data_IF_579943522510
#
_entry.id   IF_579943522510
#
_cell.length_a   1.000
_cell.length_b   1.000
_cell.length_c   1.000
_cell.angle_alpha   90.00
_cell.angle_beta   90.00
_cell.angle_gamma   90.00
#
_symmetry.space_group_name_H-M   'P 1'
#
loop_
_entity.id
_entity.type
_entity.pdbx_description
1 polymer ?
#
# COMPACT_ATOMS: atom_id res chain seq x y z
N UNK A 1 -8.39 -8.32 20.56
CA UNK A 1 -7.41 -7.28 19.42
C UNK A 1 -8.39 -6.27 19.17
N UNK A 2 -8.57 -4.66 19.34
CA UNK A 2 -9.52 -3.78 19.01
C UNK A 2 -8.51 -3.20 17.64
N UNK A 3 -9.94 -2.57 16.34
CA UNK A 3 -9.30 -2.20 15.02
C UNK A 3 -8.95 -0.31 15.75
N UNK A 4 -7.73 -0.48 15.40
CA UNK A 4 -7.66 1.29 15.38
C UNK A 4 -7.08 1.43 14.42
N UNK A 5 -7.79 2.14 13.50
CA UNK A 5 -7.04 3.60 12.56
C UNK A 5 -6.72 4.53 12.68
N UNK A 6 -5.95 5.19 12.69
CA UNK A 6 -4.92 6.35 12.62
C UNK A 6 -4.38 7.28 11.21
N UNK A 7 -5.18 7.84 10.53
CA UNK A 7 -5.58 7.93 9.52
C UNK A 7 -4.31 9.38 9.25
N UNK A 8 -4.25 10.14 9.90
CA UNK A 8 -3.10 10.94 9.60
C UNK A 8 -1.48 9.94 9.82
N UNK A 9 -1.37 8.83 10.12
CA UNK A 9 -0.16 8.70 10.52
C UNK A 9 -0.03 7.82 9.22
N UNK A 10 -1.12 7.13 8.72
CA UNK A 10 -1.11 6.17 7.46
C UNK A 10 -1.29 7.17 6.39
N UNK A 11 -1.04 8.47 6.52
CA UNK A 11 -1.06 9.95 5.67
C UNK A 11 0.35 9.90 5.25
N UNK A 12 0.85 10.06 6.64
CA UNK A 12 2.06 10.55 7.16
C UNK A 12 3.50 9.10 6.59
N UNK A 13 2.80 8.17 6.43
CA UNK A 13 3.58 6.96 5.96
C UNK A 13 3.59 6.62 4.85
N UNK A 14 2.85 6.62 4.04
CA UNK A 14 2.25 6.72 2.70
C UNK A 14 3.75 7.97 2.23
N UNK A 15 3.48 9.00 2.42
CA UNK A 15 4.32 10.36 2.25
C UNK A 15 5.51 9.78 2.21
N UNK A 16 6.25 9.12 3.21
CA UNK A 16 7.32 8.85 3.96
C UNK A 16 8.01 7.75 3.01
N UNK A 17 7.19 6.91 2.66
CA UNK A 17 6.97 5.57 1.75
C UNK A 17 7.62 6.75 0.51
N UNK A 18 6.59 7.62 0.14
CA UNK A 18 7.09 8.03 -1.14
C UNK A 18 8.28 8.92 -1.34
N UNK A 19 8.94 9.63 -0.45
CA UNK A 19 10.08 10.19 -0.64
C UNK A 19 11.17 8.97 -0.67
N UNK A 20 11.00 8.01 0.05
CA UNK A 20 11.81 7.46 0.13
C UNK A 20 12.01 6.50 -1.30
N UNK A 21 10.78 6.34 -1.74
CA UNK A 21 11.28 5.26 -3.16
C UNK A 21 11.54 6.61 -3.76
N UNK A 22 11.51 7.94 -3.91
CA UNK A 22 12.23 8.98 -5.07
C UNK A 22 13.68 8.91 -5.16
N UNK A 23 14.32 8.51 -3.65
CA UNK A 23 15.42 8.64 -3.34
C UNK A 23 15.66 7.18 -3.89
N UNK A 24 15.39 6.00 -3.33
CA UNK A 24 15.56 4.88 -3.94
C UNK A 24 15.98 4.70 -5.36
N UNK A 25 14.91 5.68 -6.03
CA UNK A 25 14.97 5.59 -7.66
C UNK A 25 16.05 6.38 -8.18
N UNK A 26 16.52 7.59 -7.67
CA UNK A 26 17.37 8.38 -8.06
C UNK A 26 19.07 7.37 -7.62
N UNK A 27 18.78 6.92 -6.65
CA UNK A 27 20.62 6.51 -6.98
C UNK A 27 20.39 4.79 -7.00
N UNK A 28 19.47 4.37 -7.71
CA UNK A 28 19.29 3.29 -8.58
C UNK A 28 19.85 3.59 -9.61
N UNK A 29 19.26 4.75 -10.53
CA UNK A 29 19.69 4.95 -11.58
C UNK A 29 21.02 5.82 -12.02
N UNK A 30 21.42 6.40 -10.57
CA UNK A 30 23.16 6.59 -10.48
C UNK A 30 24.07 5.11 -10.40
N UNK A 31 23.21 3.87 -9.90
CA UNK A 31 24.08 2.81 -9.91
C UNK A 31 23.96 2.24 -11.26
N UNK A 32 22.77 2.42 -11.95
CA UNK A 32 22.84 1.85 -13.63
C UNK A 32 24.06 2.41 -14.46
N UNK A 33 23.74 3.90 -14.35
CA UNK A 33 24.84 4.74 -14.73
C UNK A 33 26.12 4.53 -14.90
N UNK A 34 26.24 4.10 -13.49
CA UNK A 34 27.87 3.72 -12.83
C UNK A 34 28.62 2.25 -13.70
N UNK A 35 27.22 0.95 -13.53
CA UNK A 35 27.47 -0.11 -13.70
C UNK A 35 27.39 0.04 -15.70
N UNK A 36 27.32 1.33 -16.23
CA UNK A 36 26.93 1.31 -17.73
C UNK A 36 28.50 1.28 -17.84
N UNK A 37 28.86 2.69 -17.08
CA UNK A 37 30.46 3.33 -17.74
C UNK A 37 31.36 2.09 -17.45
N UNK A 38 31.19 1.47 -15.95
CA UNK A 38 32.17 0.06 -16.24
C UNK A 38 31.58 -0.86 -16.92
N UNK A 39 30.77 -1.25 -17.66
CA UNK A 39 30.75 -2.60 -18.67
C UNK A 39 31.19 -1.60 -19.66
N UNK A 40 31.61 -0.02 -20.04
CA UNK A 40 31.57 0.16 -21.27
C UNK A 40 33.43 0.57 -21.50
N UNK A 41 33.98 0.45 -20.11
CA UNK A 41 35.22 0.78 -20.20
C UNK A 41 35.90 -0.08 -20.35
N UNK A 42 37.17 0.46 -21.10
CA UNK A 42 38.00 -0.98 -21.84
C UNK A 42 39.67 -0.78 -21.59
N UNK A 43 39.58 -0.24 -20.23
CA UNK A 43 41.22 0.28 -19.70
C UNK A 43 41.34 -0.66 -19.05
N UNK A 44 40.56 -1.95 -17.99
CA UNK A 44 40.71 -2.60 -17.47
C UNK A 44 40.46 -3.82 -18.21
N UNK A 45 41.10 -4.68 -18.37
CA UNK A 45 41.30 -6.05 -19.40
C UNK A 45 41.85 -7.41 -18.40
N UNK A 46 41.14 -8.34 -18.81
CA UNK A 46 41.58 -9.54 -18.50
C UNK A 46 40.21 -10.37 -17.87
N UNK A 47 40.41 -12.51 -17.73
CA UNK A 47 39.05 -12.57 -17.22
C UNK A 47 38.11 -12.51 -16.35
N UNK A 48 38.74 -11.25 -15.06
CA UNK A 48 37.85 -11.64 -13.60
C UNK A 48 37.37 -10.03 -14.24
N UNK A 49 38.18 -9.48 -14.96
CA UNK A 49 36.94 -7.83 -15.73
C UNK A 49 36.37 -8.27 -16.40
N UNK A 50 36.36 -9.10 -17.64
CA UNK A 50 35.12 -9.54 -18.57
C UNK A 50 33.90 -10.68 -18.26
N UNK A 51 34.25 -11.20 -17.27
CA UNK A 51 33.57 -11.76 -16.35
C UNK A 51 32.60 -11.15 -15.21
N UNK A 52 33.08 -9.94 -14.51
CA UNK A 52 32.97 -8.86 -13.68
C UNK A 52 31.59 -8.02 -14.38
N UNK A 53 32.24 -7.86 -15.68
CA UNK A 53 31.16 -6.81 -16.54
C UNK A 53 29.75 -7.58 -17.06
N UNK A 54 29.99 -8.93 -17.46
CA UNK A 54 28.77 -9.94 -17.45
C UNK A 54 28.12 -9.94 -16.51
N UNK A 55 28.64 -10.17 -14.86
CA UNK A 55 27.80 -10.28 -13.72
C UNK A 55 27.08 -9.29 -13.59
N UNK A 56 27.58 -8.09 -13.59
CA UNK A 56 26.61 -6.55 -13.44
C UNK A 56 26.30 -6.53 -14.49
N UNK A 57 25.70 -7.03 -15.45
CA UNK A 57 24.98 -6.67 -16.67
C UNK A 57 23.48 -7.56 -17.07
N UNK A 58 24.22 -8.86 -16.51
CA UNK A 58 23.06 -9.95 -15.71
C UNK A 58 22.49 -10.20 -14.43
N UNK A 59 23.14 -9.58 -13.59
CA UNK A 59 22.46 -9.78 -12.61
C UNK A 59 22.05 -8.23 -11.60
N UNK A 60 23.59 -7.73 -11.29
CA UNK A 60 23.13 -6.34 -10.90
C UNK A 60 21.73 -5.32 -11.78
N UNK A 61 21.86 -5.20 -12.60
CA UNK A 61 21.23 -4.27 -13.46
C UNK A 61 19.92 -4.78 -13.18
N UNK A 62 19.33 -5.89 -13.76
CA UNK A 62 18.20 -6.51 -13.31
C UNK A 62 17.83 -6.16 -12.09
N UNK A 63 18.59 -6.72 -10.65
CA UNK A 63 18.43 -6.37 -9.52
C UNK A 63 18.31 -5.03 -8.90
N UNK A 64 18.79 -3.76 -9.83
CA UNK A 64 18.89 -2.32 -9.46
C UNK A 64 17.06 -2.33 -9.62
N UNK A 65 16.91 -2.79 -11.11
CA UNK A 65 15.43 -2.22 -11.45
C UNK A 65 14.14 -2.80 -11.05
N UNK A 66 14.44 -4.35 -10.55
CA UNK A 66 13.85 -4.56 -9.44
C UNK A 66 13.37 -3.95 -8.18
N UNK A 67 14.36 -3.40 -7.45
CA UNK A 67 14.68 -2.77 -6.42
C UNK A 67 13.29 -1.40 -6.91
N UNK A 68 14.02 -0.86 -8.06
CA UNK A 68 13.34 0.12 -8.26
C UNK A 68 11.57 0.16 -8.27
N UNK A 69 11.05 -0.70 -8.84
CA UNK A 69 10.14 -1.80 -9.04
C UNK A 69 9.60 -2.07 -7.71
N UNK A 70 9.79 -2.91 -6.90
CA UNK A 70 9.31 -2.87 -5.41
C UNK A 70 9.18 -1.82 -4.74
N UNK A 71 9.79 -0.71 -4.88
CA UNK A 71 9.66 0.94 -4.10
C UNK A 71 8.14 1.16 -4.66
N UNK A 72 8.49 1.22 -5.78
CA UNK A 72 7.11 1.88 -6.79
C UNK A 72 5.83 0.96 -6.05
N UNK A 73 5.92 -0.47 -6.30
CA UNK A 73 4.75 -1.06 -5.91
C UNK A 73 4.37 -0.60 -4.27
N UNK A 74 5.69 -0.91 -3.41
CA UNK A 74 4.96 -0.37 -2.13
C UNK A 74 4.59 1.01 -1.88
N UNK A 75 4.98 2.24 -2.55
CA UNK A 75 3.93 3.34 -2.82
C UNK A 75 2.94 3.28 -2.85
N UNK A 76 2.78 2.32 -4.18
CA UNK A 76 0.87 2.67 -4.62
C UNK A 76 0.16 1.58 -3.52
N UNK A 77 0.93 0.76 -3.13
CA UNK A 77 -0.12 -0.01 -2.22
C UNK A 77 -0.37 0.66 -0.76
N UNK A 78 0.53 1.82 -0.50
CA UNK A 78 0.64 2.82 0.57
C UNK A 78 0.10 3.80 0.24
N UNK A 79 -0.17 4.42 -0.34
CA UNK A 79 -1.31 5.99 -1.28
C UNK A 79 -2.86 4.88 -0.98
N UNK A 80 -2.87 3.41 -2.20
CA UNK A 80 -4.11 2.89 -2.35
C UNK A 80 -4.85 2.30 -0.97
N UNK A 81 -3.72 1.96 -0.27
CA UNK A 81 -4.58 1.67 1.44
C UNK A 81 -5.06 2.91 2.15
N UNK A 82 -4.87 4.62 1.94
CA UNK A 82 -5.00 5.30 2.45
C UNK A 82 -6.58 5.96 2.23
N UNK A 83 -5.92 5.95 0.61
CA UNK A 83 -7.52 5.79 -0.42
C UNK A 83 -8.68 5.56 -0.37
N UNK A 84 -8.27 3.85 -0.47
CA UNK A 84 -9.49 2.82 0.20
C UNK A 84 -10.24 3.37 1.80
N UNK A 85 -9.24 3.63 2.38
CA UNK A 85 -9.93 3.96 3.83
C UNK A 85 -10.70 5.28 3.86
N UNK A 86 -10.38 5.97 3.24
CA UNK A 86 -10.87 7.69 3.02
C UNK A 86 -12.69 7.60 2.23
N UNK A 87 -12.29 6.57 1.27
CA UNK A 87 -13.47 6.06 0.44
C UNK A 87 -14.29 4.96 0.89
N UNK A 88 -13.68 4.29 1.25
CA UNK A 88 -14.80 2.72 2.11
C UNK A 88 -15.35 3.08 2.87
N UNK A 89 -14.85 4.22 4.03
CA UNK A 89 -14.89 3.95 5.47
C UNK A 89 -15.02 5.40 6.05
N UNK A 90 -14.18 6.40 6.20
CA UNK A 90 -14.43 7.53 6.69
C UNK A 90 -12.81 8.42 6.83
N UNK A 91 -13.43 9.68 6.58
CA UNK A 91 -12.48 10.90 6.02
C UNK A 91 -11.65 11.00 7.71
N UNK A 92 -11.43 10.62 8.69
CA UNK A 92 -10.97 10.32 9.85
C UNK A 92 -10.72 9.71 10.66
N UNK A 93 -9.59 9.18 11.66
CA UNK A 93 -9.27 8.11 12.46
C UNK A 93 -10.69 7.89 13.30
N UNK A 94 -10.82 6.51 13.32
CA UNK A 94 -12.10 5.57 14.38
C UNK A 94 -10.91 4.28 14.74
N UNK A 95 -11.61 3.88 15.60
CA UNK A 95 -11.20 3.31 16.48
C UNK A 95 -12.85 2.42 17.12
N UNK A 96 -12.50 1.32 16.69
CA UNK A 96 -13.48 0.36 17.08
C UNK A 96 -14.00 0.42 18.39
N UNK A 97 -13.27 0.33 19.36
CA UNK A 97 -13.97 0.06 21.01
C UNK A 97 -14.48 1.64 21.27
N UNK A 98 -14.32 2.96 20.52
CA UNK A 98 -15.05 4.38 20.98
C UNK A 98 -16.25 4.08 20.28
N UNK A 99 -16.31 3.47 19.13
CA UNK A 99 -17.74 3.13 17.99
C UNK A 99 -18.54 2.32 19.01
N UNK A 100 -17.95 1.05 19.38
CA UNK A 100 -18.96 0.32 20.14
C UNK A 100 -19.30 1.26 21.61
N UNK A 101 -18.51 2.02 22.22
CA UNK A 101 -18.89 2.22 23.52
C UNK A 101 -20.08 3.27 23.12
N UNK A 102 -19.94 4.15 22.28
CA UNK A 102 -21.03 5.15 21.64
C UNK A 102 -22.27 4.51 20.87
N UNK A 103 -22.46 3.64 20.33
CA UNK A 103 -23.15 2.73 20.33
C UNK A 103 -23.53 2.05 20.96
N UNK A 104 -22.83 1.68 21.91
CA UNK A 104 -23.52 1.20 23.69
C UNK A 104 -24.35 2.45 24.60
N UNK A 105 -23.52 3.49 24.46
CA UNK A 105 -24.46 4.71 25.45
C UNK A 105 -25.83 5.05 24.41
N UNK A 106 -26.12 5.06 23.17
CA UNK A 106 -26.77 5.57 22.31
C UNK A 106 -28.07 4.83 22.58
N UNK A 107 -27.85 3.12 22.48
CA UNK A 107 -28.70 2.36 22.90
C UNK A 107 -29.33 2.47 24.30
N UNK A 108 -28.05 2.67 25.30
CA UNK A 108 -28.96 3.15 26.60
C UNK A 108 -30.07 3.95 26.75
N UNK A 109 -29.79 5.52 25.79
CA UNK A 109 -30.09 6.14 25.83
C UNK A 109 -32.00 6.09 25.69
N UNK A 110 -31.71 5.37 23.97
CA UNK A 110 -33.19 5.19 23.30
C UNK A 110 -33.75 4.25 24.08
N UNK A 111 -33.74 3.53 24.74
CA UNK A 111 -33.97 2.42 25.84
C UNK A 111 -34.54 3.58 26.83
N UNK A 112 -34.01 4.21 27.50
CA UNK A 112 -34.99 5.35 28.54
C UNK A 112 -35.66 6.39 28.06
N UNK A 113 -35.73 6.54 26.75
CA UNK A 113 -36.32 7.58 26.56
C UNK A 113 -37.54 6.93 25.97
N UNK A 114 -37.54 5.57 25.28
CA UNK A 114 -38.64 4.75 25.24
C UNK A 114 -39.11 4.29 26.53
N UNK A 115 -38.75 3.83 27.25
CA UNK A 115 -38.92 4.02 28.87
C UNK A 115 -40.09 4.70 29.23
N UNK A 116 -39.72 6.47 29.02
CA UNK A 116 -40.30 7.54 29.47
C UNK A 116 -41.40 7.56 28.77
N UNK A 117 -41.47 7.95 27.43
CA UNK A 117 -42.66 7.43 26.48
C UNK A 117 -43.84 6.66 26.87
N UNK A 118 -43.27 5.35 27.11
CA UNK A 118 -44.22 4.20 27.84
C UNK A 118 -44.96 4.87 29.29
N UNK A 119 -44.27 5.37 29.92
CA UNK A 119 -44.75 5.74 31.38
C UNK A 119 -45.78 6.95 31.05
N UNK A 120 -45.41 8.26 29.73
CA UNK A 120 -46.47 9.03 30.11
C UNK A 120 -47.65 8.39 29.16
N UNK A 121 -47.71 7.73 28.16
CA UNK A 121 -48.32 7.05 27.51
C UNK A 121 -49.49 6.32 28.28
N UNK A 122 -49.25 5.75 29.61
CA UNK A 122 -49.84 4.78 31.22
C UNK A 122 -50.25 5.80 31.46
N UNK A 123 -49.93 6.59 31.75
CA UNK A 123 -50.30 7.35 33.23
C UNK A 123 -50.69 9.07 33.01
N UNK A 124 -50.27 9.61 31.87
CA UNK A 124 -49.86 11.23 31.48
C UNK A 124 -50.53 10.96 29.70
N UNK A 125 -51.33 10.39 29.48
CA UNK A 125 -52.17 10.04 27.68
C UNK A 125 -52.29 10.98 26.99
N UNK A 126 -52.71 12.13 27.76
CA UNK A 126 -53.55 13.90 26.94
C UNK A 126 -51.64 14.90 26.95
N UNK A 127 -50.78 14.37 27.69
CA UNK A 127 -49.68 15.12 27.41
C UNK A 127 -48.81 14.62 25.57
N UNK A 128 -49.57 14.94 25.16
CA UNK A 128 -49.20 14.39 23.64
C UNK A 128 -47.51 15.32 23.14
N UNK A 129 -47.58 16.37 23.64
CA UNK A 129 -46.31 17.21 23.29
C UNK A 129 -45.34 16.36 24.15
N UNK A 130 -45.27 15.77 24.89
CA UNK A 130 -44.23 15.00 25.61
C UNK A 130 -43.98 14.00 24.94
N UNK A 131 -44.62 12.75 24.62
CA UNK A 131 -45.23 11.83 24.18
C UNK A 131 -44.24 11.88 22.62
N UNK A 132 -44.41 13.18 22.03
CA UNK A 132 -44.34 13.30 20.20
C UNK A 132 -42.72 13.73 20.46
N UNK A 133 -42.05 15.18 21.51
CA UNK A 133 -40.85 15.26 21.74
C UNK A 133 -40.03 14.20 22.30
N UNK A 134 -40.28 12.99 22.71
CA UNK A 134 -39.55 12.13 22.99
C UNK A 134 -39.19 11.34 21.64
N UNK A 135 -40.29 10.92 20.81
CA UNK A 135 -40.76 10.18 19.69
C UNK A 135 -39.20 10.69 18.73
N UNK A 136 -39.17 12.02 18.91
CA UNK A 136 -38.18 12.58 17.58
C UNK A 136 -36.82 13.00 18.47
N UNK A 137 -36.85 12.44 19.73
CA UNK A 137 -35.24 12.42 20.27
C UNK A 137 -34.80 10.74 20.28
N UNK A 138 -35.90 9.77 20.95
CA UNK A 138 -35.66 8.37 20.22
C UNK A 138 -35.37 8.08 18.80
N UNK A 139 -35.83 8.90 17.37
CA UNK A 139 -35.64 8.91 16.25
C UNK A 139 -34.22 9.33 15.78
N UNK A 140 -33.79 10.54 16.48
CA UNK A 140 -32.13 11.39 16.67
C UNK A 140 -31.58 10.37 17.14
N UNK A 141 -31.70 10.07 17.96
CA UNK A 141 -31.08 9.09 18.87
C UNK A 141 -30.45 7.81 17.88
N UNK A 142 -31.77 7.31 17.09
CA UNK A 142 -31.52 6.08 16.65
C UNK A 142 -30.89 5.97 14.93
N UNK A 143 -31.15 7.30 14.37
CA UNK A 143 -30.38 8.02 13.21
C UNK A 143 -28.40 8.12 13.82
N UNK A 144 -28.06 8.63 14.82
CA UNK A 144 -26.63 8.53 15.28
C UNK A 144 -26.54 7.66 15.16
N UNK A 145 -27.14 6.36 16.09
CA UNK A 145 -26.41 4.98 16.64
C UNK A 145 -26.42 4.03 15.29
N UNK A 146 -27.28 4.58 14.21
CA UNK A 146 -27.35 3.47 12.66
C UNK A 146 -26.21 4.18 12.24
N UNK A 147 -25.94 5.46 11.78
CA UNK A 147 -24.81 6.08 11.76
C UNK A 147 -23.61 5.60 12.01
N UNK A 148 -23.15 5.58 13.10
CA UNK A 148 -21.92 4.97 14.17
C UNK A 148 -22.15 3.24 13.64
N UNK A 149 -23.25 2.60 13.79
CA UNK A 149 -22.81 0.80 13.59
C UNK A 149 -22.25 0.69 11.94
N UNK A 150 -23.02 1.82 11.13
CA UNK A 150 -22.42 1.51 9.37
C UNK A 150 -20.73 1.91 9.81
N UNK A 151 -20.38 2.69 10.05
CA UNK A 151 -19.09 3.26 10.53
C UNK A 151 -18.09 1.56 10.54
N UNK A 152 -18.55 1.10 11.84
CA UNK A 152 -18.02 -0.16 12.90
C UNK A 152 -18.10 -0.60 11.39
N UNK A 153 -18.94 -1.35 10.91
CA UNK A 153 -19.27 -2.61 10.11
C UNK A 153 -18.42 -1.87 8.86
N UNK A 154 -18.27 -0.65 8.31
CA UNK A 154 -16.82 -0.50 7.00
C UNK A 154 -15.96 -0.23 7.66
N UNK A 155 -15.34 -0.42 8.95
CA UNK A 155 -13.93 -0.05 9.24
C UNK A 155 -14.01 -1.74 9.43
N UNK A 156 -14.53 -2.88 10.25
CA UNK A 156 -14.35 -4.19 10.07
C UNK A 156 -13.99 -4.65 8.76
N UNK A 157 -14.84 -4.39 7.84
CA UNK A 157 -14.64 -4.98 6.69
C UNK A 157 -13.23 -4.39 5.90
N UNK A 158 -12.66 -3.18 5.86
CA UNK A 158 -12.15 -2.72 5.31
C UNK A 158 -11.02 -3.56 6.03
N UNK A 159 -10.56 -3.45 7.63
CA UNK A 159 -9.13 -4.33 8.10
C UNK A 159 -9.65 -5.26 7.40
N UNK A 160 -10.87 -6.42 7.45
CA UNK A 160 -10.49 -7.46 6.66
C UNK A 160 -9.91 -7.83 5.33
N UNK A 161 -10.30 -6.87 4.26
CA UNK A 161 -9.74 -6.48 3.08
C UNK A 161 -8.31 -5.89 2.57
N UNK A 162 -7.83 -5.30 3.94
CA UNK A 162 -6.54 -4.29 3.42
C UNK A 162 -5.72 -5.26 3.42
N UNK A 163 -5.17 -6.11 3.75
CA UNK A 163 -4.16 -6.97 3.68
C UNK A 163 -4.11 -7.37 1.87
N UNK A 164 -5.03 -7.58 0.75
CA UNK A 164 -5.11 -7.92 0.08
C UNK A 164 -4.03 -6.28 -0.68
N UNK A 165 -4.22 -5.21 -0.31
CA UNK A 165 -4.17 -4.08 -1.45
C UNK A 165 -2.37 -4.65 -1.13
N UNK A 166 -1.52 -5.26 -0.52
CA UNK A 166 -0.05 -5.75 0.14
C UNK A 166 0.25 -6.91 -0.50
N UNK A 167 -0.55 -7.20 -1.12
CA UNK A 167 -0.33 -8.92 -1.33
C UNK A 167 0.85 -8.64 -2.76
N UNK A 168 0.32 -8.36 -3.47
CA UNK A 168 1.56 -7.91 -5.10
C UNK A 168 2.65 -7.68 -4.43
N UNK A 169 2.78 -6.72 -3.70
CA UNK A 169 4.51 -6.39 -3.11
C UNK A 169 5.08 -7.61 -2.50
N UNK A 170 4.50 -8.28 -1.52
CA UNK A 170 4.91 -9.22 -1.08
C UNK A 170 5.20 -10.71 -2.19
N UNK A 171 4.64 -11.02 -3.16
CA UNK A 171 4.88 -11.57 -4.23
C UNK A 171 5.86 -11.06 -4.81
N UNK A 172 5.75 -9.98 -4.69
CA UNK A 172 7.44 -9.76 -5.90
C UNK A 172 8.34 -9.45 -4.95
N UNK A 173 8.29 -8.99 -3.77
CA UNK A 173 9.45 -9.41 -2.75
C UNK A 173 10.45 -10.79 -3.00
N UNK A 174 9.58 -11.72 -2.25
CA UNK A 174 9.56 -12.97 -2.86
C UNK A 174 10.93 -12.91 -4.73
N UNK A 175 10.85 -12.46 -5.43
CA UNK A 175 11.31 -12.74 -6.59
C UNK A 175 12.29 -12.00 -6.51
N UNK A 176 12.56 -10.28 -5.80
CA UNK A 176 13.56 -9.56 -5.38
C UNK A 176 14.54 -10.03 -4.34
N UNK A 177 14.17 -11.34 -3.28
CA UNK A 177 15.21 -12.05 -2.44
C UNK A 177 15.46 -13.08 -3.15
N UNK A 178 15.15 -13.25 -4.23
CA UNK A 178 15.70 -14.66 -5.12
C UNK A 178 17.08 -13.81 -5.50
N UNK A 179 16.78 -12.77 -6.64
CA UNK A 179 18.08 -11.72 -7.28
C UNK A 179 19.09 -11.90 -6.16
N UNK A 180 18.71 -11.08 -4.27
CA UNK A 180 19.44 -10.26 -3.71
C UNK A 180 20.75 -12.29 -3.27
N UNK A 181 19.60 -12.84 -2.87
CA UNK A 181 20.73 -14.47 -2.81
C UNK A 181 21.31 -14.92 -4.03
N UNK A 182 21.08 -14.21 -5.06
CA UNK A 182 22.22 -15.10 -5.94
C UNK A 182 23.30 -14.13 -6.23
N UNK A 183 23.44 -12.55 -5.92
CA UNK A 183 24.38 -11.86 -6.27
C UNK A 183 25.01 -11.77 -5.03
N UNK A 184 24.71 -12.61 -3.62
CA UNK A 184 25.66 -13.09 -2.67
C UNK A 184 26.71 -14.01 -3.26
N UNK A 185 26.08 -15.22 -4.78
CA UNK A 185 27.82 -16.39 -4.89
C UNK A 185 27.91 -15.45 -6.05
N UNK A 186 28.42 -14.18 -5.74
CA UNK A 186 29.00 -13.76 -7.27
C UNK A 186 30.56 -14.05 -7.86
N UNK A 187 31.53 -14.36 -6.73
CA UNK A 187 32.65 -15.11 -7.02
C UNK A 187 32.72 -16.47 -7.22
N UNK A 188 33.95 -17.30 -8.14
CA UNK A 188 34.60 -18.27 -8.05
C UNK A 188 36.48 -17.80 -7.89
N UNK A 189 36.76 -18.83 -6.08
CA UNK A 189 38.10 -18.64 -6.24
C UNK A 189 38.73 -19.79 -7.01
N UNK A 190 38.25 -20.56 -7.61
CA UNK A 190 38.82 -21.38 -7.84
C UNK A 190 39.33 -21.19 -9.76
N UNK A 191 38.35 -20.49 -10.48
CA UNK A 191 38.44 -19.94 -11.62
C UNK A 191 38.53 -18.41 -11.81
N UNK A 192 39.25 -17.70 -10.71
CA UNK A 192 39.75 -16.39 -10.56
C UNK A 192 38.28 -15.60 -11.45
N UNK A 193 37.21 -15.96 -11.61
CA UNK A 193 36.01 -15.36 -12.28
C UNK A 193 34.87 -15.15 -11.42
N UNK A 194 33.75 -13.99 -11.61
CA UNK A 194 32.44 -14.15 -11.22
C UNK A 194 31.70 -15.54 -11.68
N UNK A 195 30.65 -15.77 -11.09
CA UNK A 195 29.44 -16.37 -11.28
C UNK A 195 28.81 -15.77 -12.15
N UNK A 196 28.78 -16.89 -13.16
CA UNK A 196 27.83 -16.14 -14.26
C UNK A 196 26.64 -17.32 -14.41
N UNK A 197 25.63 -16.37 -13.51
CA UNK A 197 24.20 -17.26 -13.95
C UNK A 197 23.89 -17.73 -15.08
N UNK A 198 22.64 -18.93 -15.43
CA UNK A 198 22.19 -19.07 -16.63
C UNK A 198 21.17 -19.30 -16.67
N UNK A 199 20.04 -19.75 -18.03
CA UNK A 199 18.78 -20.34 -17.66
C UNK A 199 18.07 -20.10 -16.88
N UNK A 200 17.39 -21.00 -16.51
CA UNK A 200 16.70 -21.01 -15.25
C UNK A 200 16.63 -20.06 -13.67
N UNK A 201 18.16 -20.00 -13.53
CA UNK A 201 18.79 -19.26 -12.46
C UNK A 201 18.36 -17.66 -13.15
N UNK A 202 17.64 -17.29 -13.75
CA UNK A 202 17.81 -15.93 -14.30
C UNK A 202 15.83 -15.67 -14.41
N UNK A 203 15.35 -16.66 -14.66
CA UNK A 203 13.76 -16.67 -14.36
C UNK A 203 13.37 -15.31 -13.10
N UNK A 204 13.82 -15.22 -12.09
CA UNK A 204 13.31 -13.69 -11.21
C UNK A 204 14.32 -12.75 -11.94
N UNK A 205 14.78 -12.47 -13.22
CA UNK A 205 15.37 -11.45 -13.65
C UNK A 205 13.95 -11.29 -14.30
N UNK A 206 13.60 -12.27 -15.25
CA UNK A 206 12.42 -12.08 -16.40
C UNK A 206 11.33 -11.73 -15.80
N UNK A 207 11.07 -12.26 -14.62
CA UNK A 207 9.87 -11.99 -13.82
C UNK A 207 9.71 -10.64 -13.70
N UNK A 208 10.74 -10.17 -12.75
CA UNK A 208 11.28 -8.49 -12.96
C UNK A 208 11.33 -8.03 -13.40
N UNK A 209 11.54 -7.76 -15.13
CA UNK A 209 11.16 -7.49 -16.11
C UNK A 209 9.84 -6.84 -16.47
N UNK A 210 9.53 -8.15 -16.56
CA UNK A 210 7.99 -8.26 -17.04
C UNK A 210 7.18 -7.35 -16.29
N UNK A 211 7.48 -7.54 -14.72
CA UNK A 211 6.65 -6.66 -13.93
C UNK A 211 7.18 -5.26 -14.00
N UNK A 212 8.39 -5.06 -14.00
CA UNK A 212 8.57 -3.23 -13.96
C UNK A 212 7.89 -3.05 -15.02
N UNK A 213 8.01 -3.49 -16.77
CA UNK A 213 6.97 -3.31 -17.94
C UNK A 213 5.45 -2.93 -17.12
N UNK A 214 4.94 -3.29 -16.90
CA UNK A 214 3.64 -3.80 -16.68
C UNK A 214 3.44 -1.86 -15.44
N UNK A 215 4.46 -2.08 -14.42
CA UNK A 215 4.19 -1.01 -13.85
C UNK A 215 4.24 0.53 -14.54
N UNK A 216 5.69 0.32 -14.78
CA UNK A 216 6.18 1.70 -16.26
C UNK A 216 4.52 1.99 -17.03
N UNK A 217 4.16 0.73 -17.90
CA UNK A 217 2.94 1.10 -18.96
C UNK A 217 1.53 1.58 -17.98
N UNK A 218 1.33 1.11 -16.71
CA UNK A 218 0.31 1.69 -16.08
C UNK A 218 0.67 3.34 -15.44
N UNK A 219 1.59 3.39 -15.25
CA UNK A 219 2.04 5.04 -14.73
C UNK A 219 2.28 6.11 -16.20
N UNK A 220 2.36 5.11 -17.05
CA UNK A 220 1.77 6.25 -18.52
C UNK A 220 0.80 6.54 -18.62
N UNK A 221 -0.33 5.52 -18.97
CA UNK A 221 -2.05 4.93 -18.51
C UNK A 221 -2.60 6.09 -18.19
N UNK A 222 -1.97 5.82 -16.54
CA UNK A 222 -2.56 7.31 -15.70
C UNK A 222 -2.01 8.93 -15.81
N UNK A 223 -0.80 8.41 -16.49
CA UNK A 223 -0.27 10.36 -16.89
C UNK A 223 -1.05 10.54 -18.31
N UNK A 224 -1.49 9.94 -19.13
CA UNK A 224 -2.35 10.13 -20.77
C UNK A 224 -3.51 10.53 -20.23
N UNK A 225 -4.55 10.29 -18.98
CA UNK A 225 -5.32 10.27 -18.52
C UNK A 225 -5.54 11.41 -18.13
N UNK A 226 -4.58 12.16 -17.61
CA UNK A 226 -4.77 13.64 -16.74
C UNK A 226 -3.37 15.07 -17.99
N UNK A 227 -3.16 14.37 -18.96
CA UNK A 227 -1.57 15.14 -19.54
C UNK A 227 -1.39 14.86 -21.07
N UNK A 228 -0.73 15.63 -22.01
CA UNK A 228 -0.57 15.08 -23.30
C UNK A 228 0.59 14.49 -23.18
N UNK A 229 0.79 12.88 -23.50
CA UNK A 229 2.18 12.01 -23.65
C UNK A 229 3.42 12.74 -24.39
N UNK A 230 4.20 12.71 -24.20
CA UNK A 230 6.01 13.02 -24.78
C UNK A 230 6.71 11.82 -25.13
N UNK A 231 7.73 11.50 -25.95
CA UNK A 231 8.69 10.79 -26.46
C UNK A 231 9.16 10.36 -25.03
N UNK A 232 9.88 11.07 -24.40
CA UNK A 232 10.51 11.11 -22.84
C UNK A 232 9.68 9.83 -21.82
N UNK A 233 8.47 9.57 -22.30
CA UNK A 233 7.57 8.94 -21.57
C UNK A 233 7.48 7.67 -22.03
N UNK A 234 8.01 7.41 -22.91
CA UNK A 234 7.79 6.25 -23.59
C UNK A 234 9.38 5.19 -23.71
N UNK A 235 10.40 6.28 -22.98
CA UNK A 235 12.13 5.49 -22.24
C UNK A 235 11.69 4.51 -21.27
N UNK A 236 11.42 3.48 -21.77
CA UNK A 236 10.89 2.06 -20.54
C UNK A 236 12.17 1.30 -21.12
#
# INVERSE_FOLDING_TARGET
MSIDMYLDRSRNQASSVGNLSQTMNSNYDALEKAITQFINDDVLKGKAYTSAKQFFSTVLIPLSTSMKTLSDLTKQACDNFVSRYTSEVDSISLKESELEEDIRSLSQQITRYENLTNNLKKHASDNQQAISSNQQIIQTLGQQKHELEEKLRKLREFNQKSPEIFKEVEEFQKIVQQGLTQAQNFWNFSTNQFNIPSGKELDWAKASHEKYLKVAMGKIEHKAEKETLNKADFAV
#
